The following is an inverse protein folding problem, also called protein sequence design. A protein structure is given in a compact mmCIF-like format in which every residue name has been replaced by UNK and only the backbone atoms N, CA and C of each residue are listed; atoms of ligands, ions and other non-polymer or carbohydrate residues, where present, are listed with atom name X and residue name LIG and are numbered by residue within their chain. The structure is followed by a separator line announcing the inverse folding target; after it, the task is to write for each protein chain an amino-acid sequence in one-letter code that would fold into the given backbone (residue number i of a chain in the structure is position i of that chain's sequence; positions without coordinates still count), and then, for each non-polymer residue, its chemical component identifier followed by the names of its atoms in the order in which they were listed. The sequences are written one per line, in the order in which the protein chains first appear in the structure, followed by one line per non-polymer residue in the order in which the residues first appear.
data_IF_945002057548
#
_entry.id   IF_945002057548
#
_cell.length_a   1.000
_cell.length_b   1.000
_cell.length_c   1.000
_cell.angle_alpha   90.00
_cell.angle_beta   90.00
_cell.angle_gamma   90.00
#
_symmetry.space_group_name_H-M   'P 1'
#
loop_
_entity.id
_entity.type
_entity.pdbx_description
1 polymer ?
#
# COMPACT_ATOMS: atom_id res chain seq x y z
N UNK A 1 7.09 -1.03 1.96
CA UNK A 1 5.79 -1.74 2.17
C UNK A 1 5.17 -1.43 3.61
N UNK A 2 6.04 -1.01 4.79
CA UNK A 2 5.30 -0.20 5.97
C UNK A 2 4.49 1.05 5.70
N UNK A 3 5.20 1.74 5.16
CA UNK A 3 4.65 3.26 4.76
C UNK A 3 3.43 3.14 3.74
N UNK A 4 3.50 2.42 3.29
CA UNK A 4 2.05 2.03 2.36
C UNK A 4 0.99 1.65 3.22
N UNK A 5 1.13 0.67 4.04
CA UNK A 5 0.16 0.04 4.45
C UNK A 5 -0.06 1.09 5.38
N UNK A 6 1.00 1.91 6.05
CA UNK A 6 -0.05 2.75 7.29
C UNK A 6 -0.50 3.21 6.58
N UNK A 7 -0.62 4.56 5.20
CA UNK A 7 -1.33 5.14 4.79
C UNK A 7 -2.70 4.48 4.21
N UNK A 8 -2.55 3.52 4.16
CA UNK A 8 -4.45 2.52 3.70
C UNK A 8 -4.80 2.17 5.06
N UNK A 9 -4.20 2.13 5.99
CA UNK A 9 -4.76 1.19 7.24
C UNK A 9 -4.59 2.38 8.89
N UNK A 10 -4.03 3.38 7.91
CA UNK A 10 -3.93 4.66 9.34
C UNK A 10 -3.39 4.24 10.61
N UNK A 11 -2.64 2.98 10.83
CA UNK A 11 -1.99 2.76 12.08
C UNK A 11 -0.86 3.02 13.15
N UNK A 12 -0.17 3.87 12.58
CA UNK A 12 0.41 5.07 13.25
C UNK A 12 -0.61 5.94 13.51
N UNK A 13 -1.33 6.65 12.99
CA UNK A 13 -2.47 7.80 13.70
C UNK A 13 -3.45 6.94 15.00
N UNK A 14 -3.76 5.56 14.88
CA UNK A 14 -5.10 4.93 15.22
C UNK A 14 -3.76 4.51 17.01
N UNK A 15 -2.46 4.21 16.47
CA UNK A 15 -1.77 3.76 18.02
C UNK A 15 -1.63 5.26 18.90
N UNK A 16 -1.05 6.16 17.64
CA UNK A 16 -0.90 7.31 18.76
C UNK A 16 -2.41 8.38 19.03
N UNK A 17 -3.18 7.98 18.33
CA UNK A 17 -4.05 8.41 19.26
C UNK A 17 -4.93 7.72 20.58
N UNK A 18 -4.48 6.06 20.41
CA UNK A 18 -4.63 5.50 21.83
C UNK A 18 -3.31 6.02 22.41
N UNK A 19 -2.48 6.08 22.24
CA UNK A 19 -1.32 6.41 23.22
C UNK A 19 -1.69 7.91 24.01
N UNK A 20 -2.29 8.79 23.04
CA UNK A 20 -2.69 10.15 23.79
C UNK A 20 -3.84 10.04 24.80
N UNK A 21 -4.33 8.77 24.92
CA UNK A 21 -5.61 8.79 25.95
C UNK A 21 -7.16 8.69 25.39
N UNK A 22 -6.87 8.43 23.90
CA UNK A 22 -8.43 8.74 23.36
C UNK A 22 -9.11 6.68 23.47
N UNK A 23 -10.41 7.04 24.49
CA UNK A 23 -11.34 5.86 24.87
C UNK A 23 -11.58 5.53 23.36
N UNK A 24 -11.20 4.34 22.75
CA UNK A 24 -12.17 4.15 21.39
C UNK A 24 -13.08 3.19 22.44
N UNK A 25 -14.37 3.16 22.86
CA UNK A 25 -15.45 2.02 22.80
C UNK A 25 -16.46 1.94 21.73
N UNK A 26 -16.90 0.56 21.66
CA UNK A 26 -17.38 0.50 20.40
C UNK A 26 -17.35 0.52 19.03
N UNK A 27 -18.34 -0.29 18.26
CA UNK A 27 -18.23 -0.26 16.58
C UNK A 27 -18.09 1.15 16.19
N UNK A 28 -18.43 2.38 16.75
CA UNK A 28 -18.90 3.80 16.05
C UNK A 28 -17.69 4.47 16.61
N UNK A 29 -17.50 4.85 17.56
CA UNK A 29 -15.98 5.28 18.08
C UNK A 29 -14.79 4.72 16.89
N UNK A 30 -14.85 3.29 16.70
CA UNK A 30 -13.57 2.69 15.96
C UNK A 30 -13.50 2.77 14.65
N UNK A 31 -15.33 3.43 13.88
CA UNK A 31 -15.26 3.80 12.49
C UNK A 31 -14.83 5.53 12.36
N UNK A 32 -15.25 6.02 13.23
CA UNK A 32 -15.06 7.46 13.79
C UNK A 32 -13.44 7.80 13.35
N UNK A 33 -12.88 6.94 14.78
CA UNK A 33 -11.14 6.66 14.60
C UNK A 33 -10.53 6.27 13.21
N UNK A 34 -10.78 5.44 12.52
CA UNK A 34 -10.52 4.76 11.39
C UNK A 34 -10.71 5.33 10.10
N UNK A 35 -11.49 6.64 10.75
CA UNK A 35 -12.14 7.37 9.31
C UNK A 35 -10.98 7.70 8.11
N UNK A 36 -11.33 6.87 7.01
CA UNK A 36 -10.04 7.21 6.04
C UNK A 36 -9.17 5.84 5.72
N UNK A 37 -9.75 4.89 6.36
CA UNK A 37 -8.93 3.79 5.86
C UNK A 37 -9.77 3.46 4.73
N UNK A 38 -8.66 2.76 3.86
CA UNK A 38 -9.24 2.23 2.23
C UNK A 38 -9.22 0.44 2.14
N UNK A 39 -9.53 -0.14 1.81
CA UNK A 39 -9.37 -1.16 1.39
C UNK A 39 -8.66 -1.25 -0.15
N UNK A 40 -7.47 -1.99 0.12
CA UNK A 40 -6.45 -2.33 -0.99
C UNK A 40 -6.36 -2.63 -1.96
N UNK A 41 -7.09 -3.63 -2.09
CA UNK A 41 -7.95 -4.74 -3.29
C UNK A 41 -8.17 -3.88 -4.18
N UNK A 42 -7.89 -3.91 -5.75
CA UNK A 42 -8.18 -3.86 -6.68
C UNK A 42 -7.23 -2.27 -6.57
N UNK A 43 -6.75 -1.89 -5.92
CA UNK A 43 -6.22 -0.54 -5.94
C UNK A 43 -4.78 -0.37 -7.08
N UNK A 44 -4.52 0.60 -7.59
CA UNK A 44 -3.28 0.84 -8.60
C UNK A 44 -2.04 1.24 -7.68
N UNK A 45 -0.83 0.65 -7.93
CA UNK A 45 0.47 0.97 -7.09
C UNK A 45 1.36 1.73 -8.26
N UNK A 46 1.54 2.88 -8.17
CA UNK A 46 2.02 2.99 -9.48
C UNK A 46 4.22 3.05 -8.93
N UNK A 47 4.80 2.56 -9.62
CA UNK A 47 6.30 1.98 -9.44
C UNK A 47 7.07 2.87 -10.67
N UNK A 48 7.93 4.16 -9.67
CA UNK A 48 8.55 4.79 -10.87
C UNK A 48 10.30 4.19 -10.49
N UNK A 49 11.01 3.48 -11.25
CA UNK A 49 12.26 2.76 -11.23
C UNK A 49 11.97 1.41 -11.00
N UNK A 50 12.13 0.89 -11.78
CA UNK A 50 12.20 -1.12 -11.48
C UNK A 50 13.68 -1.78 -11.74
N UNK A 51 14.19 -1.30 -10.39
CA UNK A 51 15.49 -1.96 -10.42
C UNK A 51 15.02 -3.02 -8.73
N UNK A 52 16.31 -3.53 -8.08
CA UNK A 52 15.91 -4.20 -7.16
C UNK A 52 14.81 -3.92 -5.94
N UNK A 53 15.03 -2.68 -5.46
CA UNK A 53 14.01 -2.56 -4.64
C UNK A 53 12.39 -2.69 -5.66
N UNK A 54 12.32 -1.44 -6.33
CA UNK A 54 11.01 -1.55 -7.18
C UNK A 54 10.12 -2.82 -7.66
N UNK A 55 11.37 -4.25 -7.88
CA UNK A 55 10.62 -5.18 -7.81
C UNK A 55 10.22 -6.02 -7.15
N UNK A 56 11.04 -5.77 -5.56
CA UNK A 56 10.63 -6.05 -4.15
C UNK A 56 9.15 -5.74 -3.99
N UNK A 57 9.14 -4.41 -4.40
CA UNK A 57 7.89 -3.77 -3.30
C UNK A 57 6.59 -4.61 -4.67
N UNK A 58 6.75 -4.49 -5.91
CA UNK A 58 5.65 -5.36 -7.11
C UNK A 58 5.39 -6.09 -6.32
N UNK A 59 6.28 -7.15 -5.92
CA UNK A 59 6.18 -8.47 -5.52
C UNK A 59 5.29 -8.77 -4.66
N UNK A 60 5.68 -7.95 -3.27
CA UNK A 60 5.16 -7.93 -2.27
C UNK A 60 3.57 -7.39 -2.31
N UNK A 61 3.48 -6.33 -3.05
CA UNK A 61 2.41 -5.34 -3.23
C UNK A 61 1.30 -6.51 -3.57
N UNK A 62 1.52 -7.49 -4.68
CA UNK A 62 0.69 -8.23 -5.80
C UNK A 62 -0.30 -9.68 -4.31
N UNK A 63 0.49 -9.60 -3.52
CA UNK A 63 0.15 -10.55 -2.10
C UNK A 63 -0.94 -9.57 -1.80
N UNK A 64 -1.48 -7.98 -1.38
CA UNK A 64 -2.34 -7.45 -1.33
C UNK A 64 -3.60 -7.21 -1.86
N UNK A 65 -3.31 -7.83 -3.35
CA UNK A 65 -4.57 -7.72 -4.55
C UNK A 65 -4.28 -6.44 -5.26
N UNK A 66 -3.35 -5.87 -5.48
CA UNK A 66 -3.25 -4.24 -5.63
C UNK A 66 -2.91 -4.43 -7.32
N UNK A 67 -2.97 -3.78 -8.03
CA UNK A 67 -2.41 -3.91 -9.87
C UNK A 67 -1.36 -3.24 -9.75
N UNK A 68 -0.71 -3.10 -10.11
CA UNK A 68 0.79 -2.88 -10.24
C UNK A 68 1.02 -2.30 -11.69
N UNK A 69 1.40 -1.24 -11.56
CA UNK A 69 1.78 -0.62 -13.08
C UNK A 69 3.31 0.31 -12.34
N UNK A 70 4.35 0.02 -13.23
CA UNK A 70 5.41 1.16 -13.41
C UNK A 70 6.34 1.62 -14.79
N UNK A 71 7.22 2.77 -14.08
CA UNK A 71 7.65 3.38 -15.05
C UNK A 71 9.29 3.46 -15.06
N UNK A 72 9.81 2.75 -16.36
CA UNK A 72 11.67 2.79 -16.16
C UNK A 72 11.82 2.57 -17.43
N UNK A 73 12.97 4.09 -18.33
CA UNK A 73 13.18 4.04 -19.44
C UNK A 73 14.06 3.13 -19.49
N UNK A 74 14.68 2.32 -18.56
CA UNK A 74 16.19 1.90 -18.56
C UNK A 74 15.57 0.20 -18.89
N UNK A 75 14.73 -0.16 -18.04
CA UNK A 75 14.57 -1.57 -18.48
C UNK A 75 14.40 -2.25 -19.78
N UNK A 76 14.57 -3.30 -20.17
CA UNK A 76 14.65 -4.35 -21.52
C UNK A 76 13.06 -4.36 -21.75
N UNK A 77 12.53 -4.53 -22.79
CA UNK A 77 11.26 -4.36 -23.26
C UNK A 77 10.82 -6.07 -22.81
N UNK A 78 9.68 -6.25 -22.71
CA UNK A 78 8.66 -7.57 -21.81
C UNK A 78 9.56 -8.12 -20.37
N UNK A 79 10.43 -7.15 -19.38
CA UNK A 79 10.85 -7.39 -18.12
C UNK A 79 9.12 -7.72 -17.24
N UNK A 80 8.24 -6.26 -17.73
CA UNK A 80 7.03 -6.61 -17.59
C UNK A 80 6.01 -7.63 -17.24
N UNK A 81 6.48 -8.68 -18.31
CA UNK A 81 5.84 -9.92 -18.49
C UNK A 81 6.09 -10.94 -17.19
N UNK A 82 7.68 -11.17 -17.29
CA UNK A 82 8.08 -11.96 -16.22
C UNK A 82 7.35 -11.33 -14.86
N UNK A 83 7.08 -10.54 -14.25
CA UNK A 83 6.85 -9.81 -13.31
C UNK A 83 5.14 -9.97 -12.86
N UNK A 84 4.55 -10.38 -14.48
CA UNK A 84 3.17 -10.16 -14.71
C UNK A 84 2.45 -8.27 -13.77
N UNK A 85 3.48 -7.36 -14.13
CA UNK A 85 3.09 -6.01 -13.93
C UNK A 85 2.74 -4.91 -15.38
N UNK A 86 2.54 -4.09 -15.19
CA UNK A 86 1.97 -3.32 -16.25
C UNK A 86 3.37 -2.19 -16.57
N UNK A 87 3.53 -1.99 -17.64
CA UNK A 87 4.37 -0.84 -17.88
C UNK A 87 3.77 0.37 -18.10
#
# INVERSE_FOLDING_TARGET
MSLILNLYRRTYWLAKAVSEGKKVVGAEHVREVAGGSKRMRGDVLGIIGMGRVGTAVALRARSFGMNIVFYDPFVPDGFEKALGVER
#
